data_IF_860574979671
#
_entry.id   IF_860574979671
#
_cell.length_a   1.000
_cell.length_b   1.000
_cell.length_c   1.000
_cell.angle_alpha   90.00
_cell.angle_beta   90.00
_cell.angle_gamma   90.00
#
_symmetry.space_group_name_H-M   'P 1'
#
loop_
_entity.id
_entity.type
_entity.pdbx_description
1 polymer ?
#
# COMPACT_ATOMS: atom_id res chain seq x y z
N UNK A 1 -80.92 5.58 -3.30
CA UNK A 1 -81.25 7.18 -2.54
C UNK A 1 -80.11 8.51 -2.98
N UNK A 2 -80.93 9.29 -3.51
CA UNK A 2 -79.97 10.95 -3.11
C UNK A 2 -79.34 10.82 -4.55
N UNK A 3 -79.24 12.22 -5.40
CA UNK A 3 -78.51 12.51 -6.33
C UNK A 3 -76.97 13.47 -5.45
N UNK A 4 -76.00 13.88 -6.32
CA UNK A 4 -76.08 15.34 -6.79
C UNK A 4 -74.67 15.54 -7.39
N UNK A 5 -75.02 16.30 -8.83
CA UNK A 5 -73.79 16.84 -9.57
C UNK A 5 -73.54 18.07 -9.13
N UNK A 6 -72.29 18.25 -8.65
CA UNK A 6 -70.99 19.08 -8.75
C UNK A 6 -70.59 19.30 -9.71
N UNK A 7 -70.29 21.12 -10.31
CA UNK A 7 -70.20 21.76 -10.92
C UNK A 7 -68.76 21.97 -10.80
N UNK A 8 -67.81 21.94 -11.92
CA UNK A 8 -66.31 22.66 -11.76
C UNK A 8 -66.85 24.32 -11.90
N UNK A 9 -65.77 24.97 -11.12
CA UNK A 9 -64.91 26.27 -11.29
C UNK A 9 -63.51 26.30 -12.01
N UNK A 10 -63.36 26.84 -13.03
CA UNK A 10 -62.14 26.67 -13.48
C UNK A 10 -61.02 27.80 -12.92
N UNK A 11 -60.07 28.10 -12.39
CA UNK A 11 -58.69 28.86 -12.41
C UNK A 11 -57.63 28.36 -12.78
N UNK A 12 -57.46 29.08 -14.43
CA UNK A 12 -56.25 28.94 -15.36
C UNK A 12 -55.10 30.01 -14.35
N UNK A 13 -53.96 28.99 -14.25
CA UNK A 13 -52.61 29.10 -14.43
C UNK A 13 -51.56 28.97 -15.06
N UNK A 14 -50.78 29.32 -16.17
CA UNK A 14 -49.91 29.78 -16.81
C UNK A 14 -48.81 29.34 -16.81
N UNK A 15 -47.97 29.11 -17.43
CA UNK A 15 -46.66 28.78 -17.59
C UNK A 15 -46.18 28.17 -16.51
N UNK A 16 -44.59 27.04 -16.70
CA UNK A 16 -43.67 26.89 -17.80
C UNK A 16 -43.71 25.55 -17.54
N UNK A 17 -42.80 24.51 -18.36
CA UNK A 17 -42.07 24.72 -19.56
C UNK A 17 -41.80 23.62 -20.35
N UNK A 18 -41.81 23.13 -21.72
CA UNK A 18 -40.74 22.65 -22.39
C UNK A 18 -41.57 21.19 -23.09
N UNK A 19 -42.23 21.32 -24.14
CA UNK A 19 -42.79 20.47 -24.99
C UNK A 19 -41.57 19.73 -25.66
N UNK A 20 -41.73 18.70 -26.32
CA UNK A 20 -41.00 18.29 -28.02
C UNK A 20 -40.06 16.80 -27.10
N UNK A 21 -40.47 16.03 -28.41
CA UNK A 21 -41.49 15.20 -28.97
C UNK A 21 -40.73 14.24 -30.07
N UNK A 22 -41.87 13.44 -30.14
CA UNK A 22 -41.44 11.39 -30.57
C UNK A 22 -40.85 11.60 -31.89
N UNK A 23 -39.76 11.08 -32.02
CA UNK A 23 -38.81 11.11 -33.80
C UNK A 23 -38.21 9.52 -33.55
N UNK A 24 -37.97 9.19 -34.79
CA UNK A 24 -38.12 7.95 -35.46
C UNK A 24 -37.18 7.05 -35.00
N UNK A 25 -37.49 5.71 -34.76
CA UNK A 25 -36.42 4.57 -34.56
C UNK A 25 -35.63 3.83 -36.06
N UNK A 26 -36.26 4.70 -37.59
CA UNK A 26 -36.04 3.77 -38.63
C UNK A 26 -33.98 5.21 -39.06
N UNK A 27 -33.59 5.38 -38.84
CA UNK A 27 -32.19 5.84 -39.50
C UNK A 27 -30.70 5.65 -39.31
N UNK A 28 -30.37 4.97 -38.39
CA UNK A 28 -29.17 4.65 -37.99
C UNK A 28 -28.76 3.24 -38.54
N UNK A 29 -28.84 2.75 -39.86
CA UNK A 29 -28.10 1.88 -40.24
C UNK A 29 -26.74 2.15 -41.02
N UNK A 30 -25.75 2.08 -40.80
CA UNK A 30 -24.63 2.34 -41.62
C UNK A 30 -23.96 3.55 -41.09
N UNK A 31 -22.91 3.78 -40.13
CA UNK A 31 -22.03 4.82 -40.43
C UNK A 31 -20.81 3.48 -40.19
N UNK A 32 -19.99 3.41 -41.23
CA UNK A 32 -18.67 2.71 -40.58
C UNK A 32 -18.02 3.34 -39.41
N UNK A 33 -18.07 2.59 -38.32
CA UNK A 33 -17.38 2.66 -37.21
C UNK A 33 -16.05 3.27 -37.69
N UNK A 34 -15.14 4.31 -37.32
CA UNK A 34 -13.56 4.65 -37.88
C UNK A 34 -13.33 3.75 -36.92
N UNK A 35 -12.28 2.40 -37.77
CA UNK A 35 -11.11 1.80 -37.07
C UNK A 35 -10.40 2.59 -36.27
N UNK A 36 -10.75 2.50 -34.98
CA UNK A 36 -9.57 3.70 -34.13
C UNK A 36 -8.34 2.10 -34.59
N UNK A 37 -7.66 2.49 -35.21
CA UNK A 37 -6.39 1.84 -35.69
C UNK A 37 -5.59 1.35 -33.68
N UNK A 38 -5.96 0.87 -32.80
CA UNK A 38 -5.66 0.55 -31.61
C UNK A 38 -4.47 -0.15 -32.22
N UNK A 39 -3.14 0.36 -32.29
CA UNK A 39 -1.83 0.00 -32.45
C UNK A 39 -1.83 -1.15 -30.95
N UNK A 40 -1.47 -2.49 -31.45
CA UNK A 40 -1.65 -3.92 -30.65
C UNK A 40 -0.67 -3.60 -29.67
N UNK A 41 0.00 -2.77 -29.79
CA UNK A 41 1.27 -2.32 -28.37
C UNK A 41 1.55 -1.53 -27.55
N UNK A 42 -0.26 -1.36 -27.77
CA UNK A 42 -0.56 0.18 -26.57
C UNK A 42 -1.33 -0.40 -25.58
N UNK A 43 -1.88 -1.56 -25.46
CA UNK A 43 -2.79 -1.95 -24.27
C UNK A 43 -2.60 -3.01 -23.49
N UNK A 44 -1.02 -4.07 -24.10
CA UNK A 44 -0.47 -4.94 -23.38
C UNK A 44 0.49 -4.44 -22.58
N UNK A 45 1.35 -3.17 -22.85
CA UNK A 45 2.27 -2.93 -21.72
C UNK A 45 2.12 -2.34 -20.41
N UNK A 46 0.44 -1.89 -20.32
CA UNK A 46 0.02 -0.94 -19.07
C UNK A 46 -0.23 -1.59 -18.01
N UNK A 47 -0.66 -3.49 -17.89
CA UNK A 47 -0.96 -4.08 -16.91
C UNK A 47 0.18 -5.13 -16.80
N UNK A 48 1.23 -4.89 -17.21
CA UNK A 48 2.75 -6.04 -16.69
C UNK A 48 3.87 -4.88 -15.96
N UNK A 49 3.67 -3.80 -16.35
CA UNK A 49 4.82 -2.92 -15.75
C UNK A 49 5.38 -2.94 -13.88
N UNK A 50 6.03 -4.42 -13.93
CA UNK A 50 6.27 -4.40 -12.90
C UNK A 50 7.57 -3.00 -12.39
N UNK A 51 7.46 -2.18 -11.45
CA UNK A 51 8.52 -1.45 -11.37
C UNK A 51 9.45 -1.41 -11.46
N UNK A 52 10.56 -1.99 -12.27
CA UNK A 52 11.69 -2.29 -11.56
C UNK A 52 12.47 -0.91 -11.05
N UNK A 53 12.37 -0.81 -9.90
CA UNK A 53 13.55 0.16 -9.16
C UNK A 53 14.87 -0.16 -9.85
N UNK A 54 15.30 1.78 -10.12
CA UNK A 54 16.94 1.84 -10.42
C UNK A 54 17.77 0.95 -9.32
N UNK A 55 19.00 1.01 -9.65
CA UNK A 55 19.71 0.42 -8.65
C UNK A 55 20.08 1.83 -7.36
N UNK A 56 19.82 2.75 -7.85
CA UNK A 56 20.28 3.92 -6.75
C UNK A 56 18.63 3.58 -5.56
N UNK A 57 17.71 3.75 -6.36
CA UNK A 57 16.87 3.68 -5.64
C UNK A 57 16.33 2.40 -4.72
N UNK A 58 16.86 1.26 -5.05
CA UNK A 58 16.87 -0.23 -4.70
C UNK A 58 17.95 -0.15 -3.62
N UNK A 59 18.95 0.71 -3.65
CA UNK A 59 19.99 1.19 -2.75
C UNK A 59 19.58 1.87 -1.29
N UNK A 60 18.61 3.04 -1.55
CA UNK A 60 18.56 4.01 -0.98
C UNK A 60 17.14 3.16 0.10
N UNK A 61 16.25 2.15 -0.48
CA UNK A 61 15.39 1.66 -0.18
C UNK A 61 16.02 0.43 0.88
N UNK A 62 17.07 0.05 0.36
CA UNK A 62 17.61 -1.01 1.26
C UNK A 62 18.45 -0.55 2.18
N UNK A 63 19.14 0.69 2.13
CA UNK A 63 19.25 1.31 3.45
C UNK A 63 18.74 1.57 4.52
N UNK A 64 17.49 1.89 4.00
CA UNK A 64 16.23 3.01 4.84
C UNK A 64 15.74 1.91 5.56
N UNK A 65 15.74 0.72 5.72
CA UNK A 65 15.33 -0.68 6.38
C UNK A 65 16.50 -0.88 6.87
N UNK A 66 17.79 -1.00 6.96
CA UNK A 66 19.11 -1.57 7.22
C UNK A 66 19.29 -0.71 8.58
N UNK A 67 19.96 -1.57 9.92
CA UNK A 67 20.22 -0.98 10.61
C UNK A 67 21.96 -1.84 11.19
N UNK A 68 22.01 -0.97 12.17
CA UNK A 68 23.19 -1.60 12.42
C UNK A 68 22.90 -2.51 13.96
N UNK A 69 23.12 -3.26 14.37
CA UNK A 69 23.02 -4.01 15.46
C UNK A 69 24.54 -3.59 16.36
N UNK A 70 24.41 -3.27 17.69
CA UNK A 70 25.11 -3.07 18.56
C UNK A 70 24.97 -3.99 19.73
N UNK A 71 26.05 -4.86 20.47
CA UNK A 71 25.68 -5.51 21.28
C UNK A 71 27.11 -6.39 22.17
N UNK A 72 27.56 -5.50 22.83
CA UNK A 72 28.62 -5.78 23.67
C UNK A 72 29.77 -5.39 22.87
N UNK A 73 30.51 -5.95 22.56
CA UNK A 73 31.76 -5.74 21.53
C UNK A 73 30.96 -6.29 20.06
N UNK A 74 30.36 -7.02 20.02
CA UNK A 74 29.51 -6.98 18.65
C UNK A 74 28.87 -6.34 18.06
N UNK A 75 29.24 -6.34 16.18
CA UNK A 75 28.66 -5.89 15.89
C UNK A 75 28.58 -6.40 14.47
N UNK A 76 26.67 -6.32 13.98
CA UNK A 76 26.34 -7.08 12.63
C UNK A 76 25.62 -5.92 12.23
N UNK A 77 24.80 -6.17 11.72
CA UNK A 77 23.48 -5.46 10.97
C UNK A 77 22.29 -6.49 11.00
N UNK A 78 21.21 -5.55 11.24
CA UNK A 78 19.51 -6.40 11.07
C UNK A 78 18.58 -5.30 10.23
N UNK A 79 18.01 -6.04 10.22
CA UNK A 79 16.42 -5.10 8.89
C UNK A 79 15.38 -4.87 10.04
N UNK A 80 14.76 -3.82 9.54
CA UNK A 80 13.86 -3.38 10.18
C UNK A 80 12.29 -4.66 9.83
N UNK A 81 11.40 -5.25 10.36
CA UNK A 81 10.67 -5.66 9.45
C UNK A 81 9.17 -5.78 9.85
N UNK A 82 9.03 -4.92 11.24
CA UNK A 82 7.63 -4.19 11.47
C UNK A 82 8.14 -2.86 12.62
N UNK A 83 6.72 -2.24 12.67
CA UNK A 83 6.52 -0.99 13.57
C UNK A 83 4.85 -1.19 14.14
N UNK A 84 5.16 -0.94 15.54
CA UNK A 84 3.62 -0.89 15.86
C UNK A 84 3.88 -0.31 17.17
N UNK A 85 3.37 1.11 17.25
CA UNK A 85 2.51 1.77 18.40
C UNK A 85 4.28 2.88 18.75
N UNK A 86 5.18 2.56 17.83
CA UNK A 86 6.17 3.30 17.92
C UNK A 86 7.78 2.63 18.73
N UNK A 87 7.06 0.78 18.58
CA UNK A 87 8.11 -0.44 18.66
C UNK A 87 8.19 -0.40 17.10
N UNK A 88 9.71 -1.00 17.24
CA UNK A 88 10.21 -1.74 15.91
C UNK A 88 10.55 -2.48 16.01
N UNK A 89 10.28 -4.04 15.55
CA UNK A 89 11.17 -4.82 15.27
C UNK A 89 11.87 -4.91 14.44
N UNK A 90 13.65 -5.17 14.60
CA UNK A 90 14.99 -5.82 13.62
C UNK A 90 14.80 -7.25 13.91
N UNK A 91 14.58 -7.80 12.52
CA UNK A 91 15.83 -8.98 12.21
C UNK A 91 16.99 -9.17 12.28
N UNK A 92 17.60 -10.22 13.34
CA UNK A 92 19.18 -9.93 13.14
C UNK A 92 19.53 -11.30 13.04
N UNK A 93 20.96 -11.62 13.46
CA UNK A 93 21.69 -13.09 13.46
C UNK A 93 21.32 -13.39 14.45
N UNK A 94 21.03 -14.35 15.18
CA UNK A 94 21.71 -15.11 16.91
C UNK A 94 22.83 -14.49 17.03
N UNK A 95 23.88 -15.23 16.17
CA UNK A 95 25.50 -15.09 16.90
C UNK A 95 25.59 -13.65 16.45
N UNK A 96 25.15 -12.51 16.46
CA UNK A 96 25.40 -10.94 16.47
C UNK A 96 24.85 -10.40 18.18
N UNK A 97 23.85 -11.30 18.38
CA UNK A 97 23.41 -10.82 19.83
C UNK A 97 23.49 -12.02 21.14
N UNK A 98 24.22 -13.09 20.81
CA UNK A 98 24.02 -14.23 22.13
C UNK A 98 25.32 -13.86 23.26
N UNK A 99 26.07 -13.17 22.73
CA UNK A 99 27.25 -12.95 23.93
C UNK A 99 27.27 -11.35 24.34
N UNK A 100 26.13 -10.45 23.97
CA UNK A 100 26.08 -8.91 24.50
C UNK A 100 25.33 -9.05 25.93
N UNK A 101 26.04 -8.26 26.85
CA UNK A 101 25.16 -8.32 27.65
C UNK A 101 23.98 -6.64 27.33
N UNK A 102 24.62 -6.06 26.62
CA UNK A 102 23.51 -4.96 26.06
C UNK A 102 23.41 -4.82 24.81
N UNK A 103 22.12 -4.33 24.49
CA UNK A 103 21.98 -4.05 22.76
C UNK A 103 21.50 -2.48 22.26
N UNK A 104 21.68 -2.11 20.86
CA UNK A 104 21.70 -0.95 21.07
C UNK A 104 20.97 -1.15 19.21
N UNK A 105 20.35 -0.32 18.64
CA UNK A 105 20.52 -0.10 17.17
C UNK A 105 20.64 1.30 16.79
N UNK A 106 21.29 1.27 15.95
CA UNK A 106 21.98 2.69 14.99
C UNK A 106 21.22 2.59 13.60
N UNK A 107 20.20 3.59 13.70
CA UNK A 107 18.97 3.89 12.90
C UNK A 107 19.52 4.65 11.69
N UNK A 108 18.62 4.51 10.42
CA UNK A 108 19.99 5.07 8.94
C UNK A 108 20.38 6.79 9.32
N UNK A 109 19.43 7.40 9.93
CA UNK A 109 19.61 8.69 10.66
C UNK A 109 20.74 8.64 11.20
N UNK A 110 20.70 7.68 11.90
CA UNK A 110 22.55 7.43 13.01
C UNK A 110 22.30 7.37 13.94
N UNK A 111 20.86 7.65 14.79
CA UNK A 111 20.27 8.01 16.34
C UNK A 111 20.97 6.18 17.07
N UNK A 112 21.02 6.64 18.29
CA UNK A 112 21.07 5.02 18.60
C UNK A 112 20.06 4.57 19.80
N UNK A 113 19.25 3.53 19.78
CA UNK A 113 18.56 3.40 21.09
C UNK A 113 18.95 1.94 21.30
N UNK A 114 18.46 2.15 22.45
CA UNK A 114 18.21 0.75 23.21
C UNK A 114 17.18 -0.45 23.08
N UNK A 115 17.75 -1.29 22.53
CA UNK A 115 17.08 -2.83 22.33
C UNK A 115 16.94 -3.83 23.79
N UNK A 116 16.10 -4.67 23.63
CA UNK A 116 15.54 -5.71 23.86
C UNK A 116 15.52 -6.71 23.25
N UNK A 117 15.84 -8.23 23.23
CA UNK A 117 15.58 -9.22 22.57
C UNK A 117 14.32 -10.01 22.54
N UNK A 118 13.74 -10.17 21.62
CA UNK A 118 12.07 -10.63 21.68
C UNK A 118 12.16 -12.00 22.33
N UNK A 119 11.44 -12.43 23.64
CA UNK A 119 11.68 -13.40 24.60
C UNK A 119 11.02 -14.52 23.31
N UNK A 120 10.90 -16.19 23.56
CA UNK A 120 9.81 -16.80 23.58
C UNK A 120 9.96 -17.67 22.04
N UNK A 121 10.85 -16.81 20.59
CA UNK A 121 10.86 -17.11 19.49
C UNK A 121 11.41 -18.37 19.67
N UNK A 122 11.31 -18.95 18.30
CA UNK A 122 12.29 -20.88 18.50
C UNK A 122 11.96 -20.20 16.59
N UNK A 123 13.19 -19.69 16.17
CA UNK A 123 13.74 -20.08 15.15
C UNK A 123 14.48 -21.60 14.46
N UNK A 124 14.65 -22.31 15.69
CA UNK A 124 14.93 -23.99 15.07
C UNK A 124 16.38 -23.60 14.98
N UNK A 125 17.34 -24.56 13.89
CA UNK A 125 18.91 -24.01 13.70
C UNK A 125 19.26 -22.99 12.46
N UNK A 126 17.97 -21.92 12.61
CA UNK A 126 18.52 -20.69 11.61
C UNK A 126 18.87 -19.94 12.93
N UNK A 127 19.95 -19.12 12.62
CA UNK A 127 20.84 -17.99 12.48
C UNK A 127 20.27 -17.40 12.64
N UNK A 128 19.13 -16.84 13.54
CA UNK A 128 18.54 -15.67 13.49
C UNK A 128 17.72 -15.08 14.59
N UNK A 129 17.46 -13.79 15.20
CA UNK A 129 17.04 -13.83 16.25
C UNK A 129 15.83 -12.14 16.11
N UNK A 130 15.31 -11.57 16.83
CA UNK A 130 14.74 -10.29 17.26
C UNK A 130 14.88 -9.49 18.48
N UNK A 131 15.27 -8.29 17.92
CA UNK A 131 15.35 -7.21 18.71
C UNK A 131 14.13 -6.49 19.00
N UNK A 132 13.74 -5.91 19.60
CA UNK A 132 12.27 -4.32 19.62
C UNK A 132 13.90 -3.01 20.13
N UNK A 133 13.42 -1.66 19.94
CA UNK A 133 13.26 -0.35 20.28
C UNK A 133 12.31 0.41 20.50
N UNK A 134 12.27 1.37 21.27
CA UNK A 134 11.06 2.25 20.90
C UNK A 134 11.32 3.42 20.34
N UNK A 135 10.93 4.28 19.27
CA UNK A 135 11.41 5.31 18.54
C UNK A 135 10.29 6.72 18.34
N UNK A 136 10.18 7.38 18.22
CA UNK A 136 9.16 8.72 17.93
C UNK A 136 9.33 8.96 16.60
N UNK A 137 10.21 8.72 15.70
CA UNK A 137 10.64 8.65 14.28
C UNK A 137 9.98 7.86 13.49
N UNK A 138 9.53 8.31 12.13
CA UNK A 138 9.11 6.91 11.33
C UNK A 138 10.03 6.41 10.16
N UNK A 139 10.24 5.34 11.00
CA UNK A 139 11.49 4.50 9.88
C UNK A 139 10.62 3.48 9.49
N UNK A 140 11.49 3.39 8.18
CA UNK A 140 10.52 2.70 6.55
C UNK A 140 10.88 0.86 7.27
N UNK A 141 9.94 0.08 6.82
CA UNK A 141 10.00 -1.37 7.13
C UNK A 141 10.03 -2.18 5.64
N UNK A 142 10.84 -3.29 5.70
CA UNK A 142 10.67 -4.45 5.04
C UNK A 142 9.52 -4.79 4.75
N UNK A 143 8.59 -5.07 3.44
CA UNK A 143 7.27 -5.62 3.32
C UNK A 143 7.64 -7.07 3.21
N UNK A 144 7.77 -8.21 4.06
CA UNK A 144 7.61 -9.39 4.35
C UNK A 144 6.53 -10.57 3.51
N UNK A 145 6.26 -9.88 2.33
CA UNK A 145 5.68 -10.47 0.96
C UNK A 145 5.42 -12.20 1.29
N UNK A 146 4.92 -13.18 0.95
CA UNK A 146 4.84 -14.00 0.52
C UNK A 146 5.56 -14.53 -1.05
N UNK A 147 6.60 -14.56 -0.92
CA UNK A 147 7.20 -14.66 -2.09
C UNK A 147 7.31 -16.06 -2.83
N UNK A 148 5.89 -16.32 -3.00
CA UNK A 148 5.26 -16.95 -4.12
C UNK A 148 6.36 -16.77 -5.69
N UNK A 149 6.82 -17.72 -5.89
CA UNK A 149 7.88 -17.37 -7.38
C UNK A 149 8.98 -17.28 -6.64
N UNK A 150 10.10 -17.43 -6.17
CA UNK A 150 11.44 -17.85 -6.97
C UNK A 150 11.97 -18.94 -7.72
#
# INVERSE_FOLDING_TARGET
MVNVRIKYKPAVIIASIGAILVLPITAYLILPFPKQFINPGIIEESLTKKSVLTENQLQTKARNISVKVLSGDNKGSGILIREENGVYTVLTNQHVIENGASHQIQTPDGKIHQAKIVPGINFGNNDMALLQFNASEDYAVASLENLKTV
#
